data_IF_665603821425
#
_entry.id   IF_665603821425
#
_cell.length_a   1.000
_cell.length_b   1.000
_cell.length_c   1.000
_cell.angle_alpha   90.00
_cell.angle_beta   90.00
_cell.angle_gamma   90.00
#
_symmetry.space_group_name_H-M   'P 1'
#
loop_
_entity.id
_entity.type
_entity.pdbx_description
1 polymer ?
#
# COMPACT_ATOMS: atom_id res chain seq x y z
N UNK A 1 -31.30 44.75 3.06
CA UNK A 1 -29.76 45.02 3.02
C UNK A 1 -28.66 44.42 3.06
N UNK A 2 -28.00 43.34 2.57
CA UNK A 2 -27.38 42.34 3.43
C UNK A 2 -25.98 42.25 2.48
N UNK A 3 -24.96 42.85 3.56
CA UNK A 3 -23.42 42.85 3.09
C UNK A 3 -23.32 41.43 2.91
N UNK A 4 -22.68 41.11 2.01
CA UNK A 4 -21.62 39.33 1.58
C UNK A 4 -20.19 40.67 1.97
N UNK A 5 -19.87 39.77 3.09
CA UNK A 5 -18.47 39.26 3.41
C UNK A 5 -17.50 38.56 2.30
N UNK A 6 -16.74 39.20 1.85
CA UNK A 6 -16.06 38.23 0.96
C UNK A 6 -14.88 38.13 1.71
N UNK A 7 -14.44 37.25 2.55
CA UNK A 7 -12.95 36.91 3.07
C UNK A 7 -12.20 36.62 1.65
N UNK A 8 -10.62 38.02 1.73
CA UNK A 8 -10.19 37.88 0.69
C UNK A 8 -8.83 36.92 1.75
N UNK A 9 -8.98 35.72 1.36
CA UNK A 9 -7.76 35.05 1.37
C UNK A 9 -6.05 36.06 1.18
N UNK A 10 -5.37 36.12 1.63
CA UNK A 10 -4.25 36.89 1.28
C UNK A 10 -3.07 36.08 1.03
N UNK A 11 -3.11 35.82 -0.14
CA UNK A 11 -1.58 34.84 -0.63
C UNK A 11 -0.38 35.42 -0.50
N UNK A 12 -0.16 34.68 1.16
CA UNK A 12 0.91 34.33 1.66
C UNK A 12 2.62 34.06 0.59
N UNK A 13 2.90 34.85 -0.53
CA UNK A 13 3.82 34.63 -0.86
C UNK A 13 5.13 35.01 -0.60
N UNK A 14 5.30 34.10 0.11
CA UNK A 14 6.79 34.75 1.01
C UNK A 14 8.05 33.83 0.56
N UNK A 15 8.93 34.18 -0.27
CA UNK A 15 9.99 33.76 -0.37
C UNK A 15 10.06 32.88 -0.99
N UNK A 16 10.63 32.89 -2.58
CA UNK A 16 11.59 31.99 -3.56
C UNK A 16 12.71 33.10 -3.72
N UNK A 17 13.21 33.83 -3.24
CA UNK A 17 14.21 34.32 -3.56
C UNK A 17 15.43 33.99 -2.92
N UNK A 18 16.35 33.88 -4.34
CA UNK A 18 17.82 33.05 -3.62
C UNK A 18 18.72 31.64 -3.98
N UNK A 19 18.34 31.27 -4.89
CA UNK A 19 18.89 29.89 -5.52
C UNK A 19 19.56 31.16 -6.81
N UNK A 20 20.67 31.75 -7.17
CA UNK A 20 21.60 31.71 -8.61
C UNK A 20 22.11 30.34 -8.85
N UNK A 21 20.94 29.38 -10.04
CA UNK A 21 21.79 28.78 -10.37
C UNK A 21 23.37 28.90 -11.07
N UNK A 22 23.96 27.93 -10.61
CA UNK A 22 25.04 28.29 -11.28
C UNK A 22 24.85 27.12 -12.29
N UNK A 23 24.62 27.12 -13.75
CA UNK A 23 24.26 26.46 -14.84
C UNK A 23 25.98 25.90 -15.58
N UNK A 24 26.26 25.00 -14.51
CA UNK A 24 27.18 23.31 -15.36
C UNK A 24 26.20 22.77 -15.78
N UNK A 25 26.60 22.63 -17.30
CA UNK A 25 25.76 22.03 -18.49
C UNK A 25 26.10 20.36 -17.95
N UNK A 26 27.09 19.70 -17.04
CA UNK A 26 27.18 18.63 -16.28
C UNK A 26 26.17 18.06 -15.58
N UNK A 27 25.01 17.82 -15.83
CA UNK A 27 23.63 17.23 -14.89
C UNK A 27 24.19 16.01 -14.74
N UNK A 28 25.43 15.85 -14.09
CA UNK A 28 25.53 14.42 -13.59
C UNK A 28 24.22 14.99 -12.21
N UNK A 29 23.01 14.46 -12.49
CA UNK A 29 21.78 14.18 -11.12
C UNK A 29 22.63 14.33 -9.86
N UNK A 30 22.50 15.11 -9.58
CA UNK A 30 23.57 15.03 -8.15
C UNK A 30 22.48 14.38 -6.92
N UNK A 31 22.50 13.17 -6.95
CA UNK A 31 21.38 12.33 -6.31
C UNK A 31 22.38 12.82 -4.36
N UNK A 32 21.82 13.15 -3.55
CA UNK A 32 22.24 13.32 -2.68
C UNK A 32 22.53 11.69 -1.92
N UNK A 33 23.74 11.56 -1.47
CA UNK A 33 24.12 10.67 -1.32
C UNK A 33 24.26 10.77 0.62
N UNK A 34 23.96 9.13 1.16
CA UNK A 34 24.09 8.93 2.61
C UNK A 34 25.31 10.05 3.19
N UNK A 35 26.37 10.27 1.90
CA UNK A 35 27.65 11.24 2.80
C UNK A 35 27.93 12.67 2.80
N UNK A 36 26.83 12.82 2.45
CA UNK A 36 26.65 14.39 1.90
C UNK A 36 25.84 14.82 3.45
N UNK A 37 26.67 16.14 3.67
CA UNK A 37 25.97 17.13 4.92
C UNK A 37 24.73 17.28 5.18
N UNK A 38 24.05 17.70 3.76
CA UNK A 38 22.54 17.64 3.30
C UNK A 38 21.63 16.55 3.46
N UNK A 39 21.94 15.34 3.59
CA UNK A 39 20.93 13.91 3.36
C UNK A 39 20.00 13.84 4.21
N UNK A 40 20.55 14.41 5.77
CA UNK A 40 19.61 14.06 6.78
C UNK A 40 18.21 15.18 6.69
N UNK A 41 18.65 16.23 5.51
CA UNK A 41 17.90 17.04 5.62
C UNK A 41 16.84 17.11 4.67
N UNK A 42 17.45 16.22 3.78
CA UNK A 42 16.40 15.36 2.52
C UNK A 42 15.20 14.85 3.43
N UNK A 43 15.88 13.42 3.73
CA UNK A 43 15.02 12.90 4.63
C UNK A 43 13.44 13.41 5.41
N UNK A 44 14.25 14.62 5.64
CA UNK A 44 13.33 15.18 6.61
C UNK A 44 12.67 16.18 5.76
N UNK A 45 12.54 16.38 4.64
CA UNK A 45 11.82 16.96 3.88
C UNK A 45 10.76 16.13 2.81
N UNK A 46 11.55 15.20 2.76
CA UNK A 46 10.51 13.64 1.95
C UNK A 46 9.43 13.23 3.24
N UNK A 47 9.84 12.87 4.70
CA UNK A 47 8.79 12.79 5.19
C UNK A 47 8.09 13.70 5.72
N UNK A 48 8.25 14.93 5.48
CA UNK A 48 7.20 16.35 5.46
C UNK A 48 6.55 16.00 4.72
N UNK A 49 6.74 16.09 2.94
CA UNK A 49 6.05 15.82 1.89
C UNK A 49 5.00 14.55 2.34
N UNK A 50 5.38 13.97 2.21
CA UNK A 50 4.72 12.44 2.51
C UNK A 50 3.78 12.99 3.45
N UNK A 51 4.20 13.20 4.67
CA UNK A 51 3.15 14.02 5.18
C UNK A 51 1.94 14.77 5.25
N UNK A 52 2.54 15.69 4.22
CA UNK A 52 1.48 16.74 4.30
C UNK A 52 0.74 16.25 2.86
N UNK A 53 0.83 15.10 2.13
CA UNK A 53 0.25 14.50 0.92
C UNK A 53 -0.99 13.77 0.98
N UNK A 54 -2.44 14.64 0.94
CA UNK A 54 -3.74 14.02 1.53
C UNK A 54 -4.20 12.81 0.43
N UNK A 55 -3.91 13.14 -0.86
CA UNK A 55 -4.53 12.28 -1.87
C UNK A 55 -3.87 10.71 -1.75
N UNK A 56 -4.25 9.38 -1.40
CA UNK A 56 -3.34 8.15 -1.62
C UNK A 56 -2.73 8.08 -2.99
N UNK A 57 -3.11 8.43 -4.00
CA UNK A 57 -2.61 8.26 -5.12
C UNK A 57 -1.11 8.79 -5.28
N UNK A 58 -1.09 10.67 -5.05
CA UNK A 58 0.06 10.92 -4.63
C UNK A 58 0.98 10.58 -3.94
N UNK A 59 0.17 10.43 -2.61
CA UNK A 59 1.07 9.79 -1.82
C UNK A 59 2.58 8.33 -2.36
N UNK A 60 1.14 6.85 -3.02
CA UNK A 60 1.88 6.53 -3.39
C UNK A 60 2.95 7.05 -4.61
N UNK A 61 2.67 8.02 -5.41
CA UNK A 61 3.64 8.32 -6.43
C UNK A 61 4.85 8.66 -5.79
N UNK A 62 4.55 9.45 -4.57
CA UNK A 62 5.88 10.05 -3.91
C UNK A 62 6.68 8.67 -2.81
N UNK A 63 5.99 7.83 -2.68
CA UNK A 63 6.44 6.52 -2.06
C UNK A 63 7.38 6.34 -3.10
N UNK A 64 6.78 5.70 -4.38
CA UNK A 64 7.65 5.32 -5.48
C UNK A 64 9.03 5.50 -5.61
N UNK A 65 8.83 7.14 -5.74
CA UNK A 65 10.22 8.19 -5.69
C UNK A 65 11.35 7.80 -5.49
N UNK A 66 10.41 7.73 -3.61
CA UNK A 66 11.99 7.78 -2.58
C UNK A 66 12.05 6.27 -2.72
N UNK A 67 11.59 5.26 -3.06
CA UNK A 67 12.29 3.75 -3.69
C UNK A 67 12.75 4.00 -4.81
N UNK A 68 12.58 4.92 -5.75
CA UNK A 68 13.95 4.87 -6.94
C UNK A 68 15.06 5.09 -6.28
N UNK A 69 14.92 6.65 -5.60
CA UNK A 69 15.94 7.70 -4.95
C UNK A 69 17.04 6.75 -3.91
N UNK A 70 16.47 5.69 -3.78
CA UNK A 70 17.62 4.58 -2.25
C UNK A 70 17.76 3.98 -2.99
N UNK A 71 17.59 3.09 -4.46
CA UNK A 71 17.79 2.50 -5.38
C UNK A 71 18.81 3.01 -5.95
N UNK A 72 18.79 4.20 -6.33
CA UNK A 72 19.72 4.97 -7.53
C UNK A 72 21.04 5.31 -5.82
N UNK A 73 20.95 5.70 -4.77
CA UNK A 73 22.13 5.45 -4.02
C UNK A 73 22.59 4.50 -3.49
N UNK A 74 21.87 3.06 -3.55
CA UNK A 74 22.61 1.98 -3.61
C UNK A 74 23.80 1.51 -4.80
N UNK A 75 23.01 1.66 -5.88
CA UNK A 75 24.16 1.96 -7.17
C UNK A 75 25.03 2.35 -6.93
N UNK A 76 24.88 3.65 -6.30
CA UNK A 76 26.71 4.58 -6.07
C UNK A 76 27.22 3.74 -4.35
N UNK A 77 26.70 3.59 -3.63
CA UNK A 77 27.28 2.67 -2.51
C UNK A 77 27.84 0.98 -2.99
N UNK A 78 27.49 0.18 -3.88
CA UNK A 78 28.09 -0.75 -4.33
C UNK A 78 28.91 -0.25 -5.42
N UNK A 79 28.91 0.61 -5.78
CA UNK A 79 29.92 0.96 -7.30
C UNK A 79 31.13 1.36 -6.22
N UNK A 80 30.81 2.52 -5.09
CA UNK A 80 32.07 2.92 -4.07
C UNK A 80 32.44 1.45 -3.55
N UNK A 81 31.93 0.32 -3.52
CA UNK A 81 32.36 -1.14 -2.34
C UNK A 81 31.95 -1.01 -1.25
N UNK A 82 30.99 0.68 -0.59
CA UNK A 82 30.61 0.59 0.58
C UNK A 82 29.29 -0.40 0.92
N UNK A 83 29.02 -1.60 1.17
CA UNK A 83 28.24 -2.95 0.80
C UNK A 83 27.60 -2.61 2.39
N UNK A 84 27.59 -2.65 3.70
CA UNK A 84 26.97 -2.23 4.99
C UNK A 84 26.04 -1.18 4.26
N UNK A 85 26.63 0.02 4.38
CA UNK A 85 25.50 0.89 3.82
C UNK A 85 24.44 0.69 3.15
N UNK A 86 24.85 0.19 1.82
CA UNK A 86 23.76 -0.16 0.69
C UNK A 86 23.08 -1.06 1.15
N UNK A 87 22.97 -1.91 2.12
CA UNK A 87 22.52 -3.05 2.77
C UNK A 87 21.46 -1.99 3.17
N UNK A 88 21.71 -0.88 4.18
CA UNK A 88 20.79 -0.51 4.92
C UNK A 88 20.06 0.47 4.46
N UNK A 89 20.80 0.47 3.78
CA UNK A 89 19.76 1.40 2.46
C UNK A 89 18.50 0.58 1.50
N UNK A 90 19.09 -1.16 1.35
CA UNK A 90 18.26 -1.72 0.51
C UNK A 90 16.96 -2.07 1.53
N UNK A 91 17.30 -2.13 3.32
CA UNK A 91 16.33 -1.89 4.28
C UNK A 91 14.85 -0.71 4.41
N UNK A 92 15.44 -0.33 3.70
CA UNK A 92 14.59 1.58 3.77
C UNK A 92 14.14 1.29 2.32
N UNK A 93 14.15 1.30 1.30
CA UNK A 93 13.90 0.44 -0.25
C UNK A 93 12.69 -0.22 -0.09
N UNK A 94 12.67 -1.40 1.25
CA UNK A 94 11.67 -1.99 0.77
C UNK A 94 10.89 -2.11 1.82
N UNK A 95 11.06 -1.09 2.98
CA UNK A 95 9.99 -0.39 3.80
C UNK A 95 9.46 0.52 2.76
N UNK A 96 9.67 1.80 1.74
CA UNK A 96 8.90 2.23 1.01
C UNK A 96 8.29 1.56 0.46
N UNK A 97 8.52 0.44 -0.32
CA UNK A 97 7.36 -0.58 -1.39
C UNK A 97 6.39 -0.68 -0.37
N UNK A 98 6.56 -1.45 1.18
CA UNK A 98 5.46 -1.73 1.77
C UNK A 98 4.55 -1.31 2.31
N UNK A 99 5.37 0.43 2.40
CA UNK A 99 4.19 1.41 2.42
C UNK A 99 3.21 1.90 0.94
N UNK A 100 4.09 1.94 -0.08
CA UNK A 100 3.60 1.54 -1.10
C UNK A 100 2.28 1.04 -1.23
N UNK A 101 2.49 -0.52 -1.20
CA UNK A 101 1.33 -1.45 -1.55
C UNK A 101 0.19 -0.98 -0.34
N UNK A 102 0.71 -0.99 0.89
CA UNK A 102 -0.09 -0.54 1.68
C UNK A 102 -1.48 0.58 1.44
N UNK A 103 -0.45 1.81 0.67
CA UNK A 103 -1.47 2.72 0.52
C UNK A 103 -2.75 2.35 -0.76
N UNK A 104 -1.94 1.47 -1.89
CA UNK A 104 -2.72 1.15 -2.54
C UNK A 104 -3.89 0.58 -2.05
N UNK A 105 -4.05 -0.87 -1.58
CA UNK A 105 -4.83 -1.64 -0.94
C UNK A 105 -5.90 -0.46 0.09
N UNK A 106 -5.35 -0.09 0.72
CA UNK A 106 -6.55 1.11 1.72
C UNK A 106 -6.98 2.15 0.41
N UNK A 107 -6.55 2.15 -0.76
CA UNK A 107 -7.74 3.52 -1.78
C UNK A 107 -8.79 1.97 -2.29
N UNK A 108 -8.52 0.81 -2.49
CA UNK A 108 -9.44 -0.54 -3.06
C UNK A 108 -10.61 -0.50 -2.19
N UNK A 109 -9.84 -0.25 -0.85
CA UNK A 109 -11.47 -0.53 0.45
C UNK A 109 -11.48 0.79 1.01
N UNK A 110 -11.57 1.68 0.35
CA UNK A 110 -12.16 3.02 0.47
C UNK A 110 -13.37 3.42 -0.63
N UNK A 111 -12.94 2.69 -1.76
CA UNK A 111 -13.94 3.31 -3.48
C UNK A 111 -14.96 2.30 -2.74
N UNK A 112 -14.68 1.09 -2.36
CA UNK A 112 -16.31 0.38 -2.44
C UNK A 112 -17.36 0.81 -1.23
N UNK A 113 -16.95 1.65 -0.37
CA UNK A 113 -17.56 2.16 0.87
C UNK A 113 -18.53 3.28 0.33
N UNK A 114 -17.78 4.19 -0.79
CA UNK A 114 -18.44 5.69 -1.29
C UNK A 114 -19.99 4.86 -2.21
N UNK A 115 -19.71 3.62 -3.29
CA UNK A 115 -20.89 3.30 -3.90
C UNK A 115 -22.02 2.49 -3.01
N UNK A 116 -21.85 1.69 -2.12
CA UNK A 116 -22.89 1.81 -1.00
C UNK A 116 -23.67 2.32 -0.91
N UNK A 117 -23.53 3.85 -0.05
CA UNK A 117 -24.12 4.60 0.33
C UNK A 117 -24.92 5.76 -0.66
N UNK A 118 -23.94 5.84 -1.79
CA UNK A 118 -25.19 6.49 -3.14
C UNK A 118 -26.65 5.63 -3.33
N UNK A 119 -26.40 4.48 -3.04
CA UNK A 119 -27.93 3.11 -3.89
C UNK A 119 -28.89 3.02 -3.09
N UNK A 120 -28.51 4.04 -2.24
CA UNK A 120 -29.78 3.97 -0.51
C UNK A 120 -30.40 5.46 -0.72
N UNK A 121 -30.30 6.47 -1.99
CA UNK A 121 -31.07 7.35 -1.34
C UNK A 121 -32.26 7.34 -2.67
N UNK A 122 -32.46 6.59 -3.95
CA UNK A 122 -33.11 6.29 -5.09
C UNK A 122 -34.37 5.96 -4.40
N UNK A 123 -35.21 5.94 -3.39
CA UNK A 123 -36.48 4.77 -2.86
C UNK A 123 -36.93 5.99 -2.20
N UNK A 124 -36.98 6.64 -1.80
CA UNK A 124 -37.71 7.25 -1.24
C UNK A 124 -38.82 8.72 -1.76
N UNK A 125 -39.43 8.24 -3.05
CA UNK A 125 -40.49 8.98 -3.66
C UNK A 125 -41.50 9.37 -2.76
N UNK A 126 -41.64 9.79 -1.81
CA UNK A 126 -42.69 10.89 -1.43
C UNK A 126 -43.44 11.48 -2.34
N UNK A 127 -43.96 11.69 -3.02
CA UNK A 127 -45.50 12.80 -3.78
C UNK A 127 -45.25 13.74 -2.37
N UNK A 128 -44.22 14.76 -2.72
CA UNK A 128 -44.55 16.21 -2.04
C UNK A 128 -44.93 16.84 -3.09
N UNK A 129 -46.50 18.08 -3.23
CA UNK A 129 -47.05 18.68 -4.07
C UNK A 129 -46.25 20.13 -3.82
N UNK A 130 -45.43 20.70 -4.64
CA UNK A 130 -45.28 22.02 -5.94
C UNK A 130 -45.40 23.57 -5.01
N UNK A 131 -44.89 23.96 -5.75
CA UNK A 131 -45.01 25.84 -5.20
C UNK A 131 -43.75 26.32 -4.25
N UNK A 132 -42.63 26.36 -5.09
CA UNK A 132 -41.63 27.57 -5.13
C UNK A 132 -40.51 27.75 -5.56
N UNK A 133 -40.65 28.37 -6.92
CA UNK A 133 -39.07 27.86 -8.07
C UNK A 133 -38.25 29.37 -7.50
N UNK A 134 -36.80 28.78 -8.18
CA UNK A 134 -36.07 30.01 -8.18
C UNK A 134 -34.99 29.76 -7.65
N UNK A 135 -33.80 29.41 -7.86
CA UNK A 135 -32.54 29.49 -7.68
C UNK A 135 -31.75 27.69 -6.76
N UNK A 136 -31.31 27.15 -7.87
CA UNK A 136 -29.84 27.32 -8.06
C UNK A 136 -29.57 26.29 -9.30
N UNK A 137 -29.00 26.27 -10.50
CA UNK A 137 -28.69 25.27 -11.56
C UNK A 137 -27.46 25.61 -12.18
N UNK A 138 -26.01 26.09 -11.47
CA UNK A 138 -24.82 26.24 -11.59
C UNK A 138 -24.12 25.41 -10.34
N UNK A 139 -23.87 24.11 -10.38
CA UNK A 139 -23.11 23.29 -9.51
C UNK A 139 -23.04 21.96 -9.79
N UNK A 140 -22.39 21.26 -11.18
CA UNK A 140 -22.82 19.78 -11.63
C UNK A 140 -21.56 19.70 -13.07
N UNK A 141 -20.66 20.10 -12.88
CA UNK A 141 -19.75 20.08 -14.65
C UNK A 141 -18.27 19.40 -13.90
N UNK A 142 -17.82 19.23 -12.38
CA UNK A 142 -16.84 19.09 -12.28
C UNK A 142 -16.72 17.45 -12.00
N UNK A 143 -16.60 16.43 -11.81
CA UNK A 143 -16.93 15.21 -12.11
C UNK A 143 -16.25 14.58 -12.13
N UNK A 144 -15.60 15.20 -14.14
CA UNK A 144 -15.18 14.39 -15.18
C UNK A 144 -13.84 14.27 -15.28
N UNK A 145 -12.98 15.16 -14.83
CA UNK A 145 -11.56 14.94 -14.70
C UNK A 145 -10.67 14.59 -14.24
N UNK A 146 -11.32 14.38 -12.67
CA UNK A 146 -10.49 13.36 -11.90
C UNK A 146 -10.35 12.18 -12.00
N UNK A 147 -10.91 11.30 -13.27
CA UNK A 147 -10.38 9.71 -13.34
C UNK A 147 -9.71 9.53 -14.27
N UNK A 148 -9.02 11.08 -15.08
CA UNK A 148 -8.14 10.48 -16.15
C UNK A 148 -7.02 10.92 -15.42
N UNK A 149 -6.66 11.81 -14.35
CA UNK A 149 -5.37 11.80 -13.73
C UNK A 149 -4.77 10.62 -12.74
N UNK A 150 -5.98 9.85 -11.87
CA UNK A 150 -5.90 8.85 -11.67
C UNK A 150 -5.48 7.74 -12.23
N UNK A 151 -5.62 7.31 -13.92
CA UNK A 151 -5.14 6.21 -14.61
C UNK A 151 -3.95 6.53 -15.15
N UNK A 152 -3.87 7.92 -15.37
CA UNK A 152 -2.38 8.34 -15.70
C UNK A 152 -1.11 8.00 -14.57
N UNK A 153 -1.24 8.49 -13.28
CA UNK A 153 -0.27 8.36 -12.50
C UNK A 153 -0.55 6.82 -11.98
N UNK A 154 -1.45 5.76 -12.29
CA UNK A 154 -1.63 4.16 -11.62
C UNK A 154 -0.89 3.49 -13.29
N UNK A 155 -0.52 4.52 -14.24
CA UNK A 155 0.52 3.88 -15.79
C UNK A 155 2.15 4.51 -15.14
N UNK A 156 2.38 5.82 -14.27
CA UNK A 156 3.68 5.61 -14.33
C UNK A 156 4.19 4.63 -12.83
N UNK A 157 3.08 4.89 -11.72
CA UNK A 157 3.67 3.61 -10.65
C UNK A 157 4.01 2.30 -11.63
N UNK A 158 3.55 1.65 -12.59
CA UNK A 158 3.72 0.85 -13.10
C UNK A 158 4.77 0.66 -14.13
N UNK A 159 4.92 2.10 -15.02
CA UNK A 159 6.17 2.12 -15.92
C UNK A 159 7.78 2.14 -14.62
N UNK A 160 7.57 3.17 -13.76
CA UNK A 160 8.18 2.93 -12.66
C UNK A 160 8.39 1.58 -11.96
N UNK A 161 7.39 0.83 -11.78
CA UNK A 161 8.06 -0.84 -11.29
C UNK A 161 8.96 -1.40 -12.21
N UNK A 162 8.40 -1.44 -13.89
CA UNK A 162 8.97 -2.21 -14.30
C UNK A 162 10.86 -1.63 -14.44
N UNK A 163 10.94 -0.58 -14.60
CA UNK A 163 12.14 0.50 -14.34
C UNK A 163 13.08 -0.26 -13.36
N UNK A 164 12.67 -0.20 -11.91
CA UNK A 164 13.14 -0.53 -10.86
C UNK A 164 13.49 -2.03 -10.76
N UNK A 165 12.61 -3.18 -11.15
CA UNK A 165 13.07 -4.57 -11.55
C UNK A 165 14.45 -4.19 -12.66
N UNK A 166 14.31 -3.97 -13.40
CA UNK A 166 15.34 -3.81 -14.43
C UNK A 166 17.03 -3.50 -13.69
N UNK A 167 16.49 -2.27 -12.86
CA UNK A 167 17.57 -2.03 -12.39
C UNK A 167 18.34 -3.14 -10.79
N UNK A 168 17.07 -3.49 -10.39
CA UNK A 168 17.52 -4.63 -9.22
C UNK A 168 18.22 -5.90 -9.86
N UNK A 169 17.93 -6.19 -11.33
CA UNK A 169 18.04 -7.21 -11.65
C UNK A 169 19.43 -7.16 -12.63
N UNK A 170 19.92 -5.71 -12.77
CA UNK A 170 21.28 -5.58 -13.54
C UNK A 170 21.89 -5.42 -11.60
N UNK A 171 21.92 -4.85 -10.82
CA UNK A 171 22.54 -5.16 -9.87
C UNK A 171 22.91 -6.74 -9.62
N UNK A 172 21.89 -7.52 -9.53
CA UNK A 172 21.48 -8.74 -9.03
C UNK A 172 23.21 -9.51 -10.21
N UNK A 173 22.94 -9.62 -11.33
CA UNK A 173 23.80 -9.73 -12.64
C UNK A 173 25.31 -9.53 -12.36
N UNK A 174 26.12 -8.49 -11.03
CA UNK A 174 26.97 -8.11 -10.89
C UNK A 174 27.52 -9.07 -10.44
N UNK A 175 29.24 -9.88 -11.36
CA UNK A 175 29.82 -10.68 -10.24
C UNK A 175 30.89 -10.62 -9.45
N UNK A 176 30.59 -9.09 -9.21
CA UNK A 176 31.83 -8.37 -7.62
C UNK A 176 30.91 -8.22 -6.21
N UNK A 177 29.71 -8.43 -6.72
CA UNK A 177 28.63 -8.06 -5.39
C UNK A 177 28.72 -9.33 -4.18
N UNK A 178 28.60 -8.89 -3.35
CA UNK A 178 28.64 -10.39 -2.05
C UNK A 178 27.42 -10.68 -2.15
N UNK A 179 28.00 -12.11 -1.74
CA UNK A 179 26.31 -12.79 -1.89
C UNK A 179 25.44 -12.49 -1.19
N UNK A 180 25.85 -11.79 0.71
CA UNK A 180 24.36 -10.88 1.41
C UNK A 180 24.27 -10.20 0.96
N UNK A 181 24.61 -9.03 -0.41
CA UNK A 181 24.01 -8.13 -1.07
C UNK A 181 23.15 -8.40 -2.02
N UNK A 182 23.86 -9.67 -2.62
CA UNK A 182 22.72 -10.45 -4.06
C UNK A 182 21.45 -11.37 -3.07
N UNK A 183 21.61 -11.57 -2.03
CA UNK A 183 20.40 -12.06 -1.17
C UNK A 183 19.69 -11.40 -1.03
N UNK A 184 19.82 -9.85 -0.65
CA UNK A 184 19.09 -8.64 -0.35
C UNK A 184 18.28 -8.43 -1.60
N UNK A 185 19.21 -8.24 -2.38
CA UNK A 185 18.29 -7.72 -3.85
C UNK A 185 17.14 -8.70 -4.58
N UNK A 186 18.12 -10.23 -4.46
CA UNK A 186 16.82 -10.98 -4.78
C UNK A 186 15.69 -10.80 -3.88
N UNK A 187 15.63 -10.63 -2.45
CA UNK A 187 14.68 -10.74 -2.08
C UNK A 187 13.58 -9.68 -2.08
N UNK A 188 14.36 -8.11 -2.55
CA UNK A 188 13.67 -6.89 -2.69
C UNK A 188 13.13 -7.17 -4.40
N UNK A 189 13.50 -7.93 -5.07
CA UNK A 189 13.07 -8.22 -6.32
C UNK A 189 11.84 -9.51 -6.28
N UNK A 190 11.14 -9.89 -5.25
CA UNK A 190 10.42 -10.80 -4.63
C UNK A 190 9.40 -10.28 -4.44
N UNK A 191 9.93 -9.07 -3.01
CA UNK A 191 8.57 -8.54 -2.92
C UNK A 191 7.94 -7.08 -3.78
N UNK A 192 8.91 -6.71 -4.64
CA UNK A 192 8.35 -5.61 -5.56
C UNK A 192 7.31 -6.40 -6.57
N UNK A 193 8.05 -8.38 -6.79
CA UNK A 193 7.03 -8.80 -7.81
C UNK A 193 5.67 -9.13 -6.94
N UNK A 194 5.59 -9.40 -5.80
CA UNK A 194 3.99 -9.66 -4.56
C UNK A 194 3.42 -7.94 -4.74
N UNK A 195 3.87 -7.21 -4.40
CA UNK A 195 3.67 -5.68 -4.78
C UNK A 195 2.67 -5.66 -6.35
N UNK A 196 3.52 -5.89 -7.04
CA UNK A 196 2.74 -5.93 -8.46
C UNK A 196 1.83 -7.06 -8.72
N UNK A 197 2.18 -8.27 -7.97
CA UNK A 197 0.71 -8.94 -8.50
C UNK A 197 -0.56 -8.58 -7.43
N UNK A 198 -0.23 -8.22 -6.43
CA UNK A 198 -1.50 -7.86 -5.64
C UNK A 198 -1.88 -6.62 -6.10
N UNK A 199 -1.34 -5.34 -6.79
CA UNK A 199 -1.84 -4.37 -7.63
C UNK A 199 -2.33 -4.74 -8.44
N UNK A 200 -2.16 -6.01 -9.09
CA UNK A 200 -2.60 -6.23 -10.58
C UNK A 200 -4.32 -7.08 -9.79
N UNK A 201 -3.97 -7.78 -9.00
CA UNK A 201 -4.90 -8.30 -8.74
C UNK A 201 -6.42 -7.19 -7.77
N UNK A 202 -5.86 -6.63 -6.85
CA UNK A 202 -7.06 -5.51 -7.02
C UNK A 202 -7.60 -5.02 -8.17
N UNK A 203 -7.12 -4.49 -8.75
CA UNK A 203 -7.67 -3.92 -10.16
C UNK A 203 -8.39 -4.64 -10.88
N UNK A 204 -8.18 -6.05 -11.21
CA UNK A 204 -8.66 -6.78 -11.51
C UNK A 204 -10.13 -7.19 -11.24
N UNK A 205 -10.45 -7.56 -9.91
CA UNK A 205 -11.28 -7.24 -9.27
C UNK A 205 -12.71 -6.05 -9.55
N UNK A 206 -12.15 -4.84 -10.01
CA UNK A 206 -12.76 -4.24 -10.40
C UNK A 206 -13.60 -3.96 -11.84
N UNK A 207 -12.64 -5.15 -12.65
CA UNK A 207 -13.44 -5.19 -13.72
C UNK A 207 -13.97 -6.30 -13.85
N UNK A 208 -14.06 -7.63 -12.72
CA UNK A 208 -15.04 -8.85 -12.52
C UNK A 208 -16.20 -8.17 -11.77
N UNK A 209 -15.90 -7.77 -10.92
CA UNK A 209 -17.56 -6.82 -9.93
C UNK A 209 -18.44 -6.44 -10.68
N UNK A 210 -18.04 -5.45 -12.13
CA UNK A 210 -19.16 -5.14 -12.67
C UNK A 210 -19.49 -6.07 -13.70
N UNK A 211 -19.38 -7.12 -13.83
CA UNK A 211 -19.67 -8.12 -14.66
C UNK A 211 -20.30 -9.38 -13.91
N UNK A 212 -20.11 -9.68 -12.76
CA UNK A 212 -20.21 -11.09 -12.45
C UNK A 212 -21.22 -10.92 -10.63
N UNK A 213 -22.52 -10.42 -11.20
CA UNK A 213 -23.72 -10.74 -10.20
C UNK A 213 -24.30 -11.92 -11.20
N UNK A 214 -23.30 -12.60 -11.97
CA UNK A 214 -24.02 -14.17 -12.33
C UNK A 214 -22.32 -15.07 -12.59
N UNK A 215 -21.70 -15.62 -11.87
CA UNK A 215 -20.28 -16.29 -12.36
C UNK A 215 -19.78 -17.02 -10.97
N UNK A 216 -19.91 -17.35 -9.69
CA UNK A 216 -19.47 -18.09 -8.61
C UNK A 216 -18.05 -19.37 -9.74
N UNK A 217 -17.33 -19.17 -9.39
CA UNK A 217 -15.93 -20.07 -8.93
C UNK A 217 -15.26 -21.49 -10.11
N UNK A 218 -14.32 -20.87 -10.12
CA UNK A 218 -13.33 -21.99 -10.03
C UNK A 218 -11.48 -21.47 -10.27
N UNK A 219 -10.74 -21.75 -9.09
CA UNK A 219 -9.67 -22.22 -9.22
C UNK A 219 -8.59 -21.55 -8.52
N UNK A 220 -8.39 -22.12 -7.27
CA UNK A 220 -6.73 -22.57 -6.50
C UNK A 220 -6.43 -23.71 -6.63
N UNK A 221 -5.64 -23.56 -7.38
CA UNK A 221 -4.50 -25.10 -7.71
C UNK A 221 -3.20 -24.48 -7.40
N UNK A 222 -2.28 -24.08 -6.55
CA UNK A 222 -1.25 -23.51 -6.19
C UNK A 222 -0.08 -24.56 -6.41
N UNK A 223 0.64 -24.55 -7.86
CA UNK A 223 1.70 -25.73 -7.89
C UNK A 223 3.07 -25.49 -7.12
N UNK A 224 3.13 -26.20 -6.27
CA UNK A 224 4.45 -26.34 -5.44
C UNK A 224 5.46 -26.77 -6.12
N UNK A 225 6.17 -25.67 -6.72
CA UNK A 225 7.66 -25.63 -7.46
C UNK A 225 8.84 -26.08 -5.88
N UNK A 226 8.95 -27.47 -6.47
CA UNK A 226 10.14 -28.05 -5.31
C UNK A 226 11.72 -27.57 -5.68
N UNK A 227 12.32 -27.29 -5.49
CA UNK A 227 13.94 -26.87 -5.69
C UNK A 227 14.16 -27.89 -5.47
N UNK A 228 15.29 -28.28 -6.81
CA UNK A 228 15.82 -29.43 -6.63
C UNK A 228 17.36 -29.00 -5.95
N UNK A 229 17.55 -30.09 -4.86
CA UNK A 229 18.59 -30.71 -4.44
C UNK A 229 20.05 -30.77 -5.79
N UNK A 230 20.90 -29.29 -5.16
CA UNK A 230 22.31 -29.92 -6.04
C UNK A 230 23.21 -30.73 -5.09
N UNK A 231 23.05 -31.95 -4.92
CA UNK A 231 24.31 -32.91 -4.48
C UNK A 231 25.54 -32.91 -5.47
N UNK A 232 26.66 -32.85 -5.13
CA UNK A 232 28.18 -33.42 -6.11
C UNK A 232 28.16 -32.97 -7.02
N UNK A 233 29.46 -32.50 -6.97
CA UNK A 233 31.00 -32.74 -7.68
C UNK A 233 32.11 -32.45 -7.37
N UNK A 234 32.76 -33.21 -6.16
CA UNK A 234 34.44 -33.94 -6.14
C UNK A 234 35.43 -33.12 -5.87
N UNK A 235 36.44 -32.82 -5.28
CA UNK A 235 37.25 -33.37 -4.83
C UNK A 235 38.55 -32.80 -5.98
N UNK A 236 39.65 -31.91 -5.67
CA UNK A 236 41.08 -32.44 -5.26
C UNK A 236 42.05 -31.27 -4.92
N UNK A 237 42.77 -31.71 -4.21
CA UNK A 237 44.15 -31.68 -3.36
C UNK A 237 44.63 -30.29 -3.27
N UNK A 238 45.15 -29.51 -2.37
CA UNK A 238 46.28 -29.23 -1.90
C UNK A 238 47.04 -29.21 -0.64
N UNK A 239 47.77 -29.62 0.01
CA UNK A 239 48.50 -30.17 1.15
C UNK A 239 49.46 -28.27 1.16
N UNK A 240 49.28 -27.52 2.74
CA UNK A 240 51.10 -27.37 3.16
C UNK A 240 50.23 -27.06 4.58
N UNK A 241 51.81 -28.30 5.19
CA UNK A 241 51.55 -28.58 7.01
C UNK A 241 52.23 -27.05 7.13
N UNK A 242 51.88 -27.32 8.72
CA UNK A 242 51.90 -26.00 9.47
C UNK A 242 53.14 -25.54 10.11
N UNK A 243 53.42 -24.26 11.03
CA UNK A 243 54.03 -23.37 11.59
C UNK A 243 53.58 -23.22 12.87
N UNK A 244 54.38 -23.91 14.12
CA UNK A 244 53.67 -23.84 15.19
C UNK A 244 53.85 -23.01 16.34
N UNK A 245 54.06 -22.45 17.25
CA UNK A 245 53.89 -22.05 18.10
C UNK A 245 53.54 -20.34 18.52
N UNK A 246 52.72 -19.95 19.17
CA UNK A 246 52.90 -19.72 20.72
C UNK A 246 51.46 -19.81 21.41
N UNK A 247 51.51 -20.32 22.46
CA UNK A 247 50.43 -20.53 23.68
C UNK A 247 50.06 -19.17 24.46
N UNK A 248 49.17 -18.62 24.13
CA UNK A 248 48.84 -17.63 25.21
C UNK A 248 47.52 -18.28 25.70
N UNK A 249 47.50 -18.96 26.89
CA UNK A 249 45.54 -18.75 27.25
C UNK A 249 45.43 -17.83 28.02
N UNK A 250 44.43 -17.02 27.16
CA UNK A 250 43.59 -15.99 27.92
C UNK A 250 43.11 -15.60 26.37
N UNK A 251 41.74 -16.14 25.91
CA UNK A 251 40.57 -15.13 25.23
C UNK A 251 39.21 -15.56 25.45
N UNK A 252 38.63 -16.33 26.35
CA UNK A 252 37.51 -16.90 26.74
C UNK A 252 36.24 -16.30 27.12
N UNK A 253 36.77 -15.12 27.74
CA UNK A 253 35.63 -13.83 28.53
C UNK A 253 36.00 -12.84 27.11
N UNK A 254 36.19 -12.33 26.43
CA UNK A 254 35.90 -11.55 25.45
C UNK A 254 34.70 -12.63 24.01
N UNK A 255 35.28 -13.86 23.67
CA UNK A 255 33.91 -14.38 22.77
C UNK A 255 32.63 -14.52 23.63
N UNK A 256 32.37 -14.68 25.15
CA UNK A 256 31.30 -14.63 25.95
C UNK A 256 30.08 -13.61 25.64
N UNK A 257 31.27 -12.23 25.70
CA UNK A 257 30.69 -11.03 25.84
C UNK A 257 29.53 -10.91 24.43
N UNK A 258 30.54 -10.89 23.24
CA UNK A 258 30.37 -10.66 22.24
C UNK A 258 28.54 -12.01 21.67
N UNK A 259 28.66 -13.05 22.33
CA UNK A 259 27.49 -14.18 22.07
C UNK A 259 26.44 -13.44 23.11
N UNK A 260 26.67 -12.94 24.23
CA UNK A 260 25.40 -12.41 24.83
C UNK A 260 25.12 -11.00 24.08
N UNK A 261 25.64 -10.41 23.47
CA UNK A 261 25.63 -8.93 23.50
C UNK A 261 24.86 -9.30 21.61
N UNK A 262 25.07 -10.23 21.58
CA UNK A 262 24.30 -11.08 20.00
C UNK A 262 23.31 -11.56 20.38
N UNK A 263 22.86 -12.34 21.39
CA UNK A 263 21.38 -13.16 22.03
C UNK A 263 20.77 -11.76 22.11
N UNK A 264 20.73 -10.63 22.72
CA UNK A 264 20.35 -9.59 23.61
C UNK A 264 19.72 -8.43 22.14
N UNK A 265 19.92 -8.65 21.32
CA UNK A 265 20.08 -7.96 20.17
C UNK A 265 18.93 -8.67 18.85
N UNK A 266 19.18 -9.67 19.16
CA UNK A 266 17.93 -10.86 18.65
C UNK A 266 17.21 -11.12 19.75
N UNK A 267 17.08 -11.39 20.64
CA UNK A 267 15.89 -11.02 21.80
C UNK A 267 14.61 -9.64 21.13
N UNK A 268 15.36 -8.62 21.29
CA UNK A 268 14.90 -7.52 21.23
C UNK A 268 14.49 -7.65 19.66
N UNK A 269 14.74 -7.73 18.38
CA UNK A 269 14.60 -7.69 17.12
C UNK A 269 13.28 -8.80 17.29
N UNK A 270 12.99 -9.67 18.06
CA UNK A 270 11.60 -10.84 18.26
C UNK A 270 10.84 -9.93 18.96
N UNK A 271 11.23 -9.31 20.34
CA UNK A 271 9.96 -8.63 20.89
C UNK A 271 9.47 -7.75 19.95
N UNK A 272 10.08 -6.74 19.25
CA UNK A 272 9.36 -5.61 18.43
C UNK A 272 8.89 -6.43 17.06
N UNK A 273 9.32 -7.58 16.71
CA UNK A 273 7.99 -8.38 15.81
C UNK A 273 6.77 -8.95 16.17
N UNK A 274 6.91 -9.40 17.31
CA UNK A 274 5.78 -10.00 18.53
C UNK A 274 4.94 -8.68 18.39
N UNK A 275 5.78 -7.30 18.53
CA UNK A 275 4.48 -6.25 18.99
C UNK A 275 3.79 -5.90 17.69
N UNK A 276 4.55 -5.73 16.59
CA UNK A 276 4.06 -5.34 15.29
C UNK A 276 2.87 -6.50 15.14
N UNK A 277 3.19 -7.69 14.95
CA UNK A 277 2.50 -9.00 14.64
C UNK A 277 1.11 -8.32 15.89
N UNK A 278 0.98 -8.25 16.93
CA UNK A 278 0.10 -8.14 18.02
C UNK A 278 -1.11 -6.32 17.33
N UNK A 279 -0.17 -5.68 16.71
CA UNK A 279 -1.12 -4.65 16.79
C UNK A 279 -1.71 -4.83 15.49
N UNK A 280 -0.77 -5.40 14.14
CA UNK A 280 -1.75 -6.18 12.95
C UNK A 280 -2.99 -6.89 13.04
N UNK A 281 -2.76 -7.90 14.63
CA UNK A 281 -3.84 -8.90 15.01
C UNK A 281 -4.71 -8.08 15.51
N UNK A 282 -4.57 -6.92 16.19
CA UNK A 282 -5.60 -6.17 17.02
C UNK A 282 -6.50 -5.88 15.64
N UNK A 283 -5.86 -4.95 14.59
CA UNK A 283 -6.28 -4.18 13.59
C UNK A 283 -7.33 -5.34 13.24
N UNK A 284 -6.60 -6.21 12.26
CA UNK A 284 -8.13 -7.15 11.73
C UNK A 284 -8.99 -7.55 12.64
N UNK A 285 -8.74 -7.92 14.24
CA UNK A 285 -10.30 -8.44 15.11
C UNK A 285 -10.89 -7.06 15.00
N UNK A 286 -10.26 -5.62 15.11
CA UNK A 286 -11.49 -4.54 15.00
C UNK A 286 -12.19 -4.24 13.66
N UNK A 287 -11.81 -4.47 12.63
CA UNK A 287 -11.95 -4.73 10.80
C UNK A 287 -13.58 -5.75 11.24
N UNK A 288 -12.91 -6.89 11.51
CA UNK A 288 -13.72 -8.27 11.90
C UNK A 288 -15.30 -7.61 12.44
N UNK A 289 -14.78 -6.87 13.82
CA UNK A 289 -16.14 -6.63 14.38
C UNK A 289 -16.86 -5.81 14.17
N UNK A 290 -16.41 -4.86 13.18
CA UNK A 290 -16.91 -3.71 12.58
C UNK A 290 -17.81 -4.08 11.23
N UNK A 291 -17.17 -5.16 10.59
CA UNK A 291 -18.19 -5.74 9.42
C UNK A 291 -19.45 -6.58 10.08
N UNK A 292 -18.65 -7.43 11.33
CA UNK A 292 -20.22 -8.50 12.04
C UNK A 292 -20.68 -7.64 12.46
N UNK A 293 -21.08 -6.45 13.00
CA UNK A 293 -21.93 -5.00 13.29
C UNK A 293 -22.64 -4.82 12.35
N UNK A 294 -22.02 -4.48 10.86
CA UNK A 294 -22.75 -3.80 9.79
C UNK A 294 -23.52 -5.22 9.52
N UNK A 295 -23.22 -6.56 9.23
CA UNK A 295 -24.03 -7.31 9.20
C UNK A 295 -25.15 -7.53 9.76
N UNK A 296 -25.01 -7.44 11.45
CA UNK A 296 -26.01 -7.43 12.11
C UNK A 296 -27.08 -6.55 12.11
N UNK A 297 -26.61 -5.18 11.70
CA UNK A 297 -27.52 -4.51 11.50
C UNK A 297 -28.37 -4.54 10.23
N UNK A 298 -27.87 -5.16 9.16
CA UNK A 298 -28.19 -5.42 7.97
C UNK A 298 -29.51 -6.15 8.15
N UNK A 299 -29.08 -7.48 8.86
CA UNK A 299 -30.29 -8.58 9.09
C UNK A 299 -31.43 -7.94 9.92
N UNK A 300 -31.17 -6.85 11.03
CA UNK A 300 -31.85 -6.47 11.85
C UNK A 300 -32.89 -6.08 11.08
N UNK A 301 -32.41 -4.94 10.27
CA UNK A 301 -33.29 -4.28 9.12
C UNK A 301 -34.42 -4.84 8.23
N UNK A 302 -33.93 -6.21 8.04
CA UNK A 302 -34.17 -7.17 7.00
C UNK A 302 -35.41 -7.82 7.61
N UNK A 303 -35.19 -8.29 8.96
CA UNK A 303 -36.16 -9.05 9.65
C UNK A 303 -37.50 -7.88 10.08
N UNK A 304 -37.04 -6.99 10.62
CA UNK A 304 -38.33 -5.95 10.23
C UNK A 304 -39.04 -5.24 9.68
N UNK A 305 -38.57 -5.20 7.95
CA UNK A 305 -38.58 -5.30 6.84
C UNK A 305 -39.93 -6.50 6.67
N UNK A 306 -39.64 -7.40 6.88
CA UNK A 306 -40.20 -8.93 6.64
C UNK A 306 -41.78 -8.89 7.77
N UNK A 307 -41.18 -8.20 8.42
CA UNK A 307 -42.38 -9.01 9.94
C UNK A 307 -43.83 -7.49 9.37
N UNK A 308 -42.94 -6.51 9.21
CA UNK A 308 -44.18 -5.52 8.66
C UNK A 308 -44.63 -6.11 7.53
N UNK A 309 -44.15 -6.78 6.24
CA UNK A 309 -44.64 -7.13 5.37
C UNK A 309 -45.93 -8.47 5.92
N UNK A 310 -45.56 -8.91 7.05
CA UNK A 310 -46.78 -10.52 6.65
C UNK A 310 -48.13 -9.72 7.39
N UNK A 311 -47.57 -8.06 8.36
CA UNK A 311 -48.51 -7.40 9.23
C UNK A 311 -49.99 -6.98 8.65
N UNK A 312 -49.44 -6.36 6.93
CA UNK A 312 -49.79 -6.25 6.14
C UNK A 312 -50.64 -7.28 5.38
N UNK A 313 -49.88 -8.17 4.84
CA UNK A 313 -50.52 -9.50 4.30
C UNK A 313 -51.53 -9.91 4.67
N UNK A 314 -51.66 -9.98 6.53
CA UNK A 314 -52.93 -10.69 7.44
C UNK A 314 -54.23 -9.68 7.44
N UNK A 315 -53.87 -8.67 7.07
CA UNK A 315 -54.81 -7.45 7.14
C UNK A 315 -55.79 -7.49 5.81
N UNK A 316 -55.25 -7.64 4.34
CA UNK A 316 -55.33 -7.76 3.31
C UNK A 316 -56.43 -8.51 3.19
N UNK A 317 -56.50 -10.19 3.95
CA UNK A 317 -56.88 -11.39 3.50
C UNK A 317 -58.84 -10.90 4.26
N UNK A 318 -58.92 -10.07 4.72
CA UNK A 318 -60.15 -10.05 5.64
C UNK A 318 -61.43 -9.35 4.98
N UNK A 319 -61.04 -9.14 3.91
CA UNK A 319 -61.98 -7.93 3.57
C UNK A 319 -62.74 -8.36 2.51
N UNK A 320 -62.23 -9.53 1.56
CA UNK A 320 -62.74 -10.05 0.39
C UNK A 320 -64.20 -10.84 0.32
N UNK A 321 -64.70 -11.21 1.80
CA UNK A 321 -66.00 -12.37 2.00
C UNK A 321 -67.18 -11.75 1.81
N UNK A 322 -67.37 -10.89 1.50
CA UNK A 322 -69.24 -10.06 1.39
C UNK A 322 -70.17 -9.57 0.47
N UNK A 323 -69.63 -9.84 -0.86
CA UNK A 323 -70.35 -9.19 -1.84
C UNK A 323 -70.79 -10.40 -2.68
N UNK A 324 -70.90 -11.51 -2.60
CA UNK A 324 -71.64 -12.85 -3.30
C UNK A 324 -72.39 -13.64 -2.79
N UNK A 325 -73.34 -12.95 -2.01
CA UNK A 325 -75.15 -13.12 -2.05
C UNK A 325 -76.64 -12.29 -2.47
N UNK A 326 -76.13 -11.73 -3.53
CA UNK A 326 -77.26 -11.17 -4.46
C UNK A 326 -77.68 -11.02 -5.47
N UNK A 327 -76.95 -12.87 -6.21
CA UNK A 327 -78.07 -12.87 -7.54
C UNK A 327 -78.34 -14.38 -7.43
N UNK A 328 -79.49 -14.74 -6.67
CA UNK A 328 -80.62 -15.35 -7.08
C UNK A 328 -81.88 -15.12 -6.27
N UNK A 329 -82.90 -13.96 -7.79
CA UNK A 329 -84.26 -14.38 -7.44
C UNK A 329 -84.99 -14.19 -9.29
#
# INVERSE_FOLDING_TARGET
MNMKKWLTITTLSVFFVGSTAYANENEEETSITPEDELYDTSLLIEETELAFTEDQIERALLLDEFADDRLSEIEVLVEAGNLEEAETLLEEYQKYLDRLESELEEKENNQDVAEEEEAIEEDDEGEVPDENEESTEEEQEESTEDQDENEQAEDELRENAKQRTIKLQALLEREDLPEQAKAGIAKALENQKRAEENYLRAKGKEDEEGQEENQEKEDEQVEEVSLPDEDEYTENEETSEPDESKETDQPTEKVENKKQKAEEKAAKAQEKAEEKRKKAEEKAEEKIEKAQKKLEKAQEKANKKAEKAEEKGDKSKGKGNNQQKGQQR
#
